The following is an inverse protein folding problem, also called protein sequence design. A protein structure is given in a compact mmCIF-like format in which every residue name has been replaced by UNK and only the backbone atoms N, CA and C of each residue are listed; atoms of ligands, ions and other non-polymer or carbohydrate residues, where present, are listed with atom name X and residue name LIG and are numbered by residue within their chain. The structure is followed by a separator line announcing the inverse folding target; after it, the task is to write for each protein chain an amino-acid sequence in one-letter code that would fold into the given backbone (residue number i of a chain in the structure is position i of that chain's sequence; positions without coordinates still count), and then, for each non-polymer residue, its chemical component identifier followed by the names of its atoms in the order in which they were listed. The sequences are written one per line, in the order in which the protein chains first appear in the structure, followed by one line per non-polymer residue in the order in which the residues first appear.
data_IF_918999774975
#
_entry.id   IF_918999774975
#
_cell.length_a   1.000
_cell.length_b   1.000
_cell.length_c   1.000
_cell.angle_alpha   90.00
_cell.angle_beta   90.00
_cell.angle_gamma   90.00
#
_symmetry.space_group_name_H-M   'P 1'
#
loop_
_entity.id
_entity.type
_entity.pdbx_description
1 polymer ?
#
# COMPACT_ATOMS: atom_id res chain seq x y z
N UNK A 1 -3.57 -4.61 -25.26
CA UNK A 1 -3.10 -4.07 -24.29
C UNK A 1 -4.06 -5.48 -23.24
N UNK A 2 -3.37 -6.12 -21.92
CA UNK A 2 -4.27 -6.77 -20.83
C UNK A 2 -4.47 -6.00 -19.77
N UNK A 3 -5.98 -6.38 -19.39
CA UNK A 3 -6.79 -5.52 -18.19
C UNK A 3 -5.90 -4.10 -17.66
N UNK A 4 -4.77 -5.10 -16.54
CA UNK A 4 -3.88 -4.59 -16.01
C UNK A 4 -3.15 -3.45 -16.56
N UNK A 5 -2.66 -3.69 -17.98
CA UNK A 5 -1.89 -2.64 -18.53
C UNK A 5 -2.90 -1.66 -18.52
N UNK A 6 -4.20 -1.29 -18.98
CA UNK A 6 -4.57 -0.71 -19.03
C UNK A 6 -5.45 0.12 -18.11
N UNK A 7 -5.48 -0.28 -16.47
CA UNK A 7 -5.37 0.12 -15.26
C UNK A 7 -4.17 1.01 -15.11
N UNK A 8 -2.89 0.49 -15.19
CA UNK A 8 -1.97 1.28 -15.74
C UNK A 8 -1.92 2.44 -16.04
N UNK A 9 -2.10 2.56 -16.99
CA UNK A 9 -2.34 3.83 -18.35
C UNK A 9 -3.49 4.92 -17.95
N UNK A 10 -4.37 4.10 -16.64
CA UNK A 10 -5.22 4.93 -16.33
C UNK A 10 -4.86 5.90 -15.38
N UNK A 11 -3.49 5.36 -15.04
CA UNK A 11 -3.29 5.92 -13.32
C UNK A 11 -2.08 6.95 -13.55
N UNK A 12 -1.90 7.37 -15.11
CA UNK A 12 -0.44 7.91 -15.49
C UNK A 12 0.82 6.71 -16.28
N UNK A 13 0.82 5.58 -16.29
CA UNK A 13 1.37 4.87 -16.88
C UNK A 13 2.82 4.35 -15.80
N UNK A 14 2.86 2.99 -16.21
CA UNK A 14 3.73 1.83 -15.38
C UNK A 14 5.34 2.60 -15.37
N UNK A 15 5.74 3.17 -17.03
CA UNK A 15 7.06 3.38 -16.73
C UNK A 15 7.19 5.17 -16.85
N UNK A 16 6.40 5.71 -16.49
CA UNK A 16 6.45 7.06 -15.72
C UNK A 16 6.39 7.27 -14.13
N UNK A 17 5.66 5.78 -13.42
CA UNK A 17 5.69 5.48 -12.34
C UNK A 17 7.31 5.10 -12.01
N UNK A 18 7.52 4.01 -12.93
CA UNK A 18 9.10 3.39 -12.48
C UNK A 18 10.06 4.67 -12.76
N UNK A 19 9.99 5.97 -13.34
CA UNK A 19 11.04 6.91 -13.44
C UNK A 19 10.84 7.25 -12.05
N UNK A 20 10.03 7.75 -11.00
CA UNK A 20 9.76 8.32 -9.55
C UNK A 20 10.87 7.77 -8.67
N UNK A 21 11.52 8.47 -7.75
CA UNK A 21 12.37 8.12 -6.56
C UNK A 21 11.86 7.97 -5.79
N UNK A 22 11.61 9.24 -5.09
CA UNK A 22 10.73 9.72 -3.37
C UNK A 22 9.61 9.39 -3.61
N UNK A 23 8.77 8.84 -2.79
CA UNK A 23 7.48 9.43 -2.65
C UNK A 23 7.45 9.64 -0.71
N UNK A 24 6.27 10.46 -0.88
CA UNK A 24 5.85 11.07 0.35
C UNK A 24 4.09 11.49 0.18
N UNK A 25 4.00 11.33 1.50
CA UNK A 25 2.61 11.81 1.96
C UNK A 25 2.69 12.05 3.56
N UNK A 26 1.79 12.59 3.62
CA UNK A 26 0.95 12.77 5.68
C UNK A 26 -0.73 11.96 5.40
N UNK A 27 -0.45 11.09 6.60
CA UNK A 27 -1.58 10.93 7.15
C UNK A 27 -1.75 11.64 8.08
N UNK A 28 -2.99 12.83 8.21
CA UNK A 28 -3.41 13.64 9.17
C UNK A 28 -4.53 12.82 10.26
N UNK A 29 -3.42 12.22 11.50
CA UNK A 29 -4.86 12.03 12.82
C UNK A 29 -4.73 13.03 13.70
N UNK A 30 -5.96 13.32 14.47
CA UNK A 30 -6.47 14.00 14.86
C UNK A 30 -5.43 13.97 16.78
N UNK A 31 -4.42 13.30 16.86
CA UNK A 31 -3.05 13.74 17.90
C UNK A 31 -2.27 13.32 17.61
N UNK A 32 -1.57 12.61 16.59
CA UNK A 32 -0.58 12.45 15.88
C UNK A 32 -0.31 12.14 14.36
N UNK A 33 -0.09 13.03 13.31
CA UNK A 33 0.06 13.13 12.09
C UNK A 33 1.54 12.25 11.91
N UNK A 34 1.52 11.54 11.00
CA UNK A 34 2.20 10.64 10.17
C UNK A 34 2.78 11.07 8.66
N UNK A 35 4.20 11.31 8.97
CA UNK A 35 4.90 11.56 7.51
C UNK A 35 5.59 10.23 6.80
N UNK A 36 5.43 9.79 5.89
CA UNK A 36 5.64 8.44 5.35
C UNK A 36 6.51 9.45 4.50
N UNK A 37 7.48 8.23 4.00
CA UNK A 37 9.08 8.67 2.92
C UNK A 37 9.29 7.25 2.65
N UNK A 38 9.16 7.19 1.28
CA UNK A 38 9.50 5.91 1.10
C UNK A 38 10.65 6.11 -0.19
N UNK A 39 11.43 4.94 -0.69
CA UNK A 39 12.47 5.53 -1.94
C UNK A 39 11.56 4.02 -2.69
N UNK A 40 11.18 4.67 -3.91
CA UNK A 40 10.35 3.73 -4.88
C UNK A 40 11.43 2.40 -5.09
N UNK A 41 12.37 2.54 -5.50
CA UNK A 41 13.45 1.69 -6.37
C UNK A 41 13.77 0.32 -5.00
N UNK A 42 14.16 1.08 -3.96
CA UNK A 42 14.99 0.23 -3.34
C UNK A 42 13.80 -0.44 -1.91
N UNK A 43 12.91 0.11 -1.92
CA UNK A 43 12.18 0.32 -1.03
C UNK A 43 12.56 0.47 0.90
N UNK A 44 13.04 1.07 0.93
CA UNK A 44 13.53 1.78 1.46
C UNK A 44 12.24 2.50 2.13
N UNK A 45 12.34 2.87 3.37
CA UNK A 45 11.14 3.72 4.45
C UNK A 45 11.50 4.33 5.76
N UNK A 46 10.65 5.62 5.76
CA UNK A 46 10.64 6.09 6.87
C UNK A 46 9.15 6.51 7.32
N UNK A 47 9.20 6.45 8.69
CA UNK A 47 7.72 6.69 9.11
C UNK A 47 7.93 8.42 10.38
N UNK A 48 7.57 9.51 10.29
CA UNK A 48 7.94 10.14 10.93
C UNK A 48 6.90 10.94 11.56
N UNK A 49 6.93 10.89 13.04
CA UNK A 49 5.85 11.30 14.11
C UNK A 49 6.84 12.16 14.84
N UNK A 50 5.54 13.35 15.78
CA UNK A 50 6.09 14.13 16.56
C UNK A 50 6.35 13.27 18.30
N UNK A 51 6.23 11.72 18.06
CA UNK A 51 6.33 11.42 19.41
C UNK A 51 7.26 9.63 19.01
N UNK A 52 7.77 9.13 17.79
CA UNK A 52 8.46 8.16 17.72
C UNK A 52 8.77 8.54 15.89
N UNK A 53 9.97 7.91 15.45
CA UNK A 53 9.85 7.37 14.24
C UNK A 53 10.33 5.85 14.23
N UNK A 54 9.87 5.46 12.73
CA UNK A 54 10.24 4.26 12.43
C UNK A 54 10.82 3.96 11.15
N UNK A 55 11.34 3.03 10.30
CA UNK A 55 11.21 2.74 8.90
C UNK A 55 12.27 1.50 9.18
N UNK A 56 12.68 0.99 7.48
CA UNK A 56 13.55 0.36 6.92
C UNK A 56 14.64 0.62 6.23
N UNK A 57 15.75 0.47 6.81
CA UNK A 57 17.12 0.57 5.78
C UNK A 57 17.80 0.11 4.80
N UNK A 58 16.41 -1.30 4.38
CA UNK A 58 16.99 -2.08 3.19
C UNK A 58 17.15 -3.54 3.64
N UNK A 59 17.46 -3.52 4.99
CA UNK A 59 18.43 -4.75 5.59
C UNK A 59 17.35 -5.45 6.50
N UNK A 60 17.04 -4.12 7.38
CA UNK A 60 16.43 -4.07 9.23
C UNK A 60 15.18 -3.10 8.97
N UNK A 61 14.33 -3.48 9.92
CA UNK A 61 13.21 -2.23 10.27
C UNK A 61 14.24 -1.97 11.41
N UNK A 62 13.76 -0.54 12.08
CA UNK A 62 13.96 -0.03 13.07
C UNK A 62 12.97 1.16 13.75
N UNK A 63 13.15 1.15 15.12
CA UNK A 63 11.96 2.08 15.54
C UNK A 63 13.22 2.77 16.65
N UNK A 64 12.53 4.65 16.45
CA UNK A 64 12.59 5.15 17.57
C UNK A 64 11.70 5.41 18.45
N UNK A 65 11.87 5.15 19.81
CA UNK A 65 10.60 5.68 20.23
C UNK A 65 10.90 5.82 21.54
N UNK A 66 11.78 6.87 22.02
CA UNK A 66 12.17 7.96 22.90
C UNK A 66 11.26 7.91 23.88
N UNK A 67 9.50 8.04 23.59
CA UNK A 67 8.10 8.90 24.25
C UNK A 67 7.74 6.76 24.91
N UNK A 68 8.05 5.86 24.72
CA UNK A 68 7.45 4.76 24.88
C UNK A 68 6.34 4.63 24.22
N UNK A 69 5.76 5.34 23.93
CA UNK A 69 3.96 5.85 22.97
C UNK A 69 3.58 4.81 21.79
N UNK A 70 4.70 4.36 21.32
CA UNK A 70 4.38 3.31 20.14
C UNK A 70 4.47 2.20 20.36
N UNK A 71 3.16 0.95 20.69
CA UNK A 71 3.45 -0.34 21.19
C UNK A 71 2.91 -0.85 19.84
N UNK A 72 3.14 -0.87 18.73
CA UNK A 72 2.36 -1.43 17.20
C UNK A 72 3.67 -2.52 17.31
N UNK A 73 3.10 -3.38 16.09
CA UNK A 73 4.22 -4.12 15.32
C UNK A 73 4.81 -2.96 14.25
N UNK A 74 6.18 -2.58 15.08
CA UNK A 74 7.12 -2.27 13.15
C UNK A 74 7.34 -2.82 12.38
N UNK A 75 7.54 -4.20 11.90
CA UNK A 75 7.53 -4.68 10.79
C UNK A 75 6.48 -5.25 9.91
N UNK A 76 5.21 -5.52 10.70
CA UNK A 76 4.07 -4.76 9.84
C UNK A 76 3.71 -3.93 9.24
N UNK A 77 3.93 -2.81 10.53
CA UNK A 77 3.65 -1.40 9.83
C UNK A 77 4.27 -0.50 9.12
N UNK A 78 5.50 -0.21 8.89
CA UNK A 78 6.51 0.42 8.22
C UNK A 78 6.11 0.75 6.97
N UNK A 79 5.74 -0.30 6.50
CA UNK A 79 5.49 -0.32 4.50
C UNK A 79 3.68 -0.43 4.17
N UNK A 80 3.21 -0.70 5.25
CA UNK A 80 1.51 -1.31 4.81
C UNK A 80 0.70 0.37 4.30
N UNK A 81 1.07 0.93 4.71
CA UNK A 81 0.48 2.14 4.27
C UNK A 81 0.57 2.72 2.88
N UNK A 82 2.25 2.24 2.75
CA UNK A 82 2.62 2.29 1.53
C UNK A 82 2.52 1.77 0.50
N UNK A 83 1.32 0.37 0.71
CA UNK A 83 1.52 -0.99 -0.36
C UNK A 83 0.01 -0.56 -0.50
N UNK A 84 -1.08 -0.13 0.22
CA UNK A 84 -1.92 0.21 0.02
C UNK A 84 -2.23 2.04 -0.83
N UNK A 85 -1.16 2.66 -0.75
CA UNK A 85 -1.51 3.96 -1.34
C UNK A 85 -0.68 3.70 -2.84
N UNK A 86 0.40 2.65 -3.04
CA UNK A 86 1.00 2.81 -4.42
C UNK A 86 0.36 1.91 -5.79
N UNK A 87 -1.02 1.54 -4.83
CA UNK A 87 -1.90 0.76 -5.98
C UNK A 87 -2.04 1.33 -7.17
N UNK A 88 -2.21 1.29 -8.13
CA UNK A 88 -2.60 0.00 -8.80
C UNK A 88 -0.66 -0.72 -9.20
N UNK A 89 0.52 0.14 -8.66
CA UNK A 89 1.54 0.18 -9.38
C UNK A 89 2.28 -1.33 -8.60
N UNK A 90 2.41 -0.78 -7.50
CA UNK A 90 2.74 -1.87 -6.66
C UNK A 90 2.75 -3.35 -7.24
N UNK A 91 1.59 -3.70 -8.20
CA UNK A 91 0.70 -5.04 -8.91
C UNK A 91 1.78 -5.22 -9.93
N UNK A 92 2.75 -4.52 -10.20
CA UNK A 92 4.00 -4.75 -10.88
C UNK A 92 5.72 -5.54 -10.83
N UNK A 93 5.25 -5.53 -9.52
CA UNK A 93 6.91 -6.21 -8.78
C UNK A 93 6.89 -7.51 -9.39
N UNK A 94 8.16 -8.21 -9.22
CA UNK A 94 8.38 -8.99 -9.53
C UNK A 94 7.72 -10.26 -8.75
N UNK A 95 7.73 -12.03 -9.22
CA UNK A 95 6.96 -12.69 -8.87
C UNK A 95 5.62 -13.57 -8.03
N UNK A 96 4.72 -12.70 -9.03
CA UNK A 96 3.58 -12.18 -9.38
C UNK A 96 2.39 -13.16 -10.09
N UNK A 97 1.85 -13.66 -9.77
CA UNK A 97 1.11 -14.47 -10.68
C UNK A 97 -0.60 -13.67 -10.61
N UNK A 98 -0.76 -13.23 -12.02
CA UNK A 98 -2.09 -13.17 -12.38
C UNK A 98 -3.16 -14.06 -12.96
N UNK A 99 -4.26 -13.95 -12.16
CA UNK A 99 -5.71 -15.22 -12.74
C UNK A 99 -6.84 -14.10 -12.57
N UNK A 100 -8.12 -14.95 -13.64
CA UNK A 100 -9.27 -14.01 -13.59
C UNK A 100 -9.99 -14.10 -12.27
N UNK A 101 -10.82 -13.70 -11.95
CA UNK A 101 -11.60 -13.17 -10.34
C UNK A 101 -13.10 -12.69 -10.82
N UNK A 102 -14.03 -13.54 -10.56
CA UNK A 102 -15.18 -12.85 -10.79
C UNK A 102 -15.84 -11.42 -10.68
N UNK A 103 -16.56 -10.58 -11.44
CA UNK A 103 -16.78 -9.03 -11.48
C UNK A 103 -17.01 -9.27 -10.02
N UNK A 104 -16.58 -7.68 -9.37
CA UNK A 104 -17.26 -7.25 -8.11
C UNK A 104 -18.72 -6.62 -8.24
N UNK A 105 -19.87 -6.85 -7.24
CA UNK A 105 -20.94 -5.86 -7.89
C UNK A 105 -21.10 -4.92 -6.73
N UNK A 106 -21.12 -3.73 -6.68
CA UNK A 106 -21.49 -2.87 -5.99
C UNK A 106 -22.38 -1.85 -6.42
N UNK A 107 -23.41 -1.08 -5.79
CA UNK A 107 -24.40 -0.81 -6.29
C UNK A 107 -24.94 -0.41 -7.33
N UNK A 108 -25.40 -1.24 -7.29
CA UNK A 108 -25.99 -2.15 -9.46
C UNK A 108 -24.97 -2.06 -10.21
N UNK A 109 -23.26 -1.16 -10.38
CA UNK A 109 -21.92 -1.15 -10.79
C UNK A 109 -21.60 -2.83 -10.93
N UNK A 110 -21.41 -3.18 -11.79
CA UNK A 110 -20.26 -4.20 -12.30
C UNK A 110 -18.49 -3.97 -12.57
N UNK A 111 -17.59 -4.27 -11.17
CA UNK A 111 -16.30 -3.74 -11.56
C UNK A 111 -15.60 -5.13 -12.18
N UNK A 112 -14.89 -4.87 -13.12
CA UNK A 112 -14.31 -6.41 -13.40
C UNK A 112 -12.99 -6.18 -12.78
N UNK A 113 -12.23 -8.04 -12.88
CA UNK A 113 -11.12 -7.68 -11.52
C UNK A 113 -10.07 -8.93 -11.86
N UNK A 114 -9.01 -8.38 -11.37
CA UNK A 114 -8.28 -9.35 -11.54
C UNK A 114 -7.46 -10.04 -10.27
N UNK A 115 -7.18 -11.15 -10.01
CA UNK A 115 -6.92 -11.53 -8.76
C UNK A 115 -5.02 -11.85 -8.78
N UNK A 116 -4.72 -11.49 -7.64
CA UNK A 116 -3.37 -11.42 -7.67
C UNK A 116 -2.62 -12.54 -6.66
N UNK A 117 -1.80 -13.20 -6.89
CA UNK A 117 -0.91 -14.12 -5.77
C UNK A 117 0.17 -13.74 -6.11
N UNK A 118 1.14 -14.22 -5.15
CA UNK A 118 2.93 -13.87 -5.06
C UNK A 118 2.94 -15.65 -5.58
N UNK A 119 3.94 -15.60 -5.97
CA UNK A 119 4.60 -17.20 -6.10
C UNK A 119 5.71 -17.39 -4.54
N UNK A 120 5.81 -18.96 -4.31
CA UNK A 120 5.97 -19.26 -3.26
C UNK A 120 7.34 -18.65 -2.29
N UNK A 121 7.59 -18.00 -1.45
CA UNK A 121 8.73 -17.41 -1.40
C UNK A 121 8.74 -15.54 -1.28
N UNK A 122 8.35 -15.07 -2.28
CA UNK A 122 8.34 -13.96 -2.66
C UNK A 122 7.11 -13.17 -1.52
N UNK A 123 7.73 -11.95 -0.90
CA UNK A 123 7.20 -11.09 -0.20
C UNK A 123 7.29 -11.25 1.07
N UNK A 124 6.57 -10.53 2.07
CA UNK A 124 6.57 -10.57 3.65
C UNK A 124 5.87 -11.91 3.94
N UNK A 125 4.98 -11.87 2.76
CA UNK A 125 3.66 -12.60 3.26
C UNK A 125 3.15 -13.01 1.82
N UNK A 126 3.96 -14.06 1.63
CA UNK A 126 3.63 -15.01 0.17
C UNK A 126 2.49 -15.77 -0.14
N UNK A 127 1.49 -15.87 1.37
CA UNK A 127 0.38 -16.35 0.78
C UNK A 127 -1.30 -15.57 1.04
N UNK A 128 -0.45 -13.85 1.31
CA UNK A 128 -1.62 -12.72 0.77
C UNK A 128 -2.29 -13.14 -0.49
N UNK A 129 -3.65 -12.77 -1.09
CA UNK A 129 -3.88 -12.80 -2.13
C UNK A 129 -5.03 -11.35 -1.86
N UNK A 130 -4.36 -10.44 -3.20
CA UNK A 130 -5.25 -9.26 -3.56
C UNK A 130 -6.09 -9.34 -4.94
N UNK A 131 -7.55 -8.78 -4.73
CA UNK A 131 -8.21 -8.56 -6.03
C UNK A 131 -8.10 -7.23 -6.30
N UNK A 132 -7.94 -6.57 -7.22
CA UNK A 132 -8.18 -5.45 -8.03
C UNK A 132 -9.56 -5.24 -8.99
N UNK A 133 -10.39 -4.24 -8.93
CA UNK A 133 -11.36 -4.34 -9.65
C UNK A 133 -11.41 -2.72 -9.96
N UNK A 134 -11.59 -2.75 -11.03
CA UNK A 134 -11.63 -1.42 -11.81
C UNK A 134 -13.46 -0.73 -12.54
N UNK A 135 -13.44 -0.17 -12.81
CA UNK A 135 -14.30 1.02 -13.69
C UNK A 135 -13.88 0.45 -15.14
N UNK A 136 -15.31 -0.30 -15.84
CA UNK A 136 -15.38 -0.94 -16.55
C UNK A 136 -14.99 0.19 -17.97
N UNK A 137 -15.45 1.44 -17.86
CA UNK A 137 -15.46 3.03 -18.66
C UNK A 137 -14.16 3.65 -18.41
N UNK A 138 -14.04 3.66 -17.02
CA UNK A 138 -11.99 4.95 -17.32
C UNK A 138 -10.88 3.90 -16.52
N UNK A 139 -11.17 2.55 -16.47
CA UNK A 139 -9.52 1.51 -16.18
C UNK A 139 -9.67 2.22 -14.93
N UNK A 140 -9.46 3.34 -14.28
CA UNK A 140 -9.18 3.34 -13.05
C UNK A 140 -9.42 2.54 -11.74
N UNK A 141 -8.48 1.67 -11.01
CA UNK A 141 -8.68 1.13 -9.71
C UNK A 141 -10.25 1.72 -8.80
N UNK A 142 -10.94 0.92 -8.28
CA UNK A 142 -12.39 1.80 -7.80
C UNK A 142 -12.39 0.55 -6.53
N UNK A 143 -12.00 -0.83 -6.15
CA UNK A 143 -11.66 -1.68 -5.43
C UNK A 143 -10.58 -2.57 -4.88
N UNK A 144 -10.30 -2.34 -4.19
CA UNK A 144 -9.30 -3.48 -3.44
C UNK A 144 -9.18 -4.93 -2.61
N UNK A 145 -9.64 -5.76 -3.02
CA UNK A 145 -9.52 -6.96 -1.92
C UNK A 145 -8.40 -7.65 -1.61
N UNK A 146 -8.04 -7.44 -0.24
CA UNK A 146 -6.80 -8.24 0.11
C UNK A 146 -6.89 -9.06 1.47
N UNK A 147 -5.77 -10.11 1.68
CA UNK A 147 -6.30 -11.23 2.60
C UNK A 147 -4.94 -10.59 3.77
N UNK A 148 -5.20 -11.09 4.63
CA UNK A 148 -4.10 -10.85 5.94
C UNK A 148 -3.43 -12.12 6.60
N UNK A 149 -2.66 -12.73 6.16
CA UNK A 149 -2.16 -13.65 6.63
C UNK A 149 -0.94 -13.48 7.12
N UNK A 150 -0.39 -12.39 7.14
CA UNK A 150 1.57 -12.15 8.14
C UNK A 150 1.20 -12.66 9.41
N UNK A 151 0.10 -12.73 10.26
CA UNK A 151 0.11 -13.19 12.06
C UNK A 151 -0.07 -14.87 11.81
N UNK A 152 -0.80 -15.50 10.90
CA UNK A 152 -1.43 -16.62 10.86
C UNK A 152 -0.29 -17.97 10.64
N UNK A 153 0.20 -17.06 8.91
CA UNK A 153 1.38 -17.98 8.22
C UNK A 153 0.21 -18.84 7.30
N UNK A 154 -1.03 -18.54 7.68
CA UNK A 154 -2.20 -19.97 6.60
C UNK A 154 -2.52 -19.28 5.59
N UNK A 155 -3.09 -19.35 4.36
CA UNK A 155 -4.12 -19.20 3.62
C UNK A 155 -5.34 -18.24 4.13
N UNK A 156 -6.10 -17.44 4.26
CA UNK A 156 -7.50 -17.32 4.23
C UNK A 156 -8.43 -17.20 3.46
N UNK A 157 -9.03 -17.48 3.75
CA UNK A 157 -10.61 -17.25 2.70
C UNK A 157 -11.23 -15.29 3.19
N UNK A 158 -10.73 -14.81 4.26
CA UNK A 158 -11.31 -13.87 4.64
C UNK A 158 -10.52 -12.46 3.81
N UNK A 159 -11.48 -12.45 2.80
CA UNK A 159 -10.75 -10.94 1.99
C UNK A 159 -11.73 -9.66 2.56
N UNK A 160 -10.96 -8.89 2.88
CA UNK A 160 -11.07 -7.33 3.06
C UNK A 160 -11.40 -6.42 2.18
N UNK A 161 -12.38 -5.52 1.76
CA UNK A 161 -12.42 -4.42 1.09
C UNK A 161 -12.09 -3.00 1.64
N UNK A 162 -11.13 -2.07 0.22
CA UNK A 162 -10.92 -1.30 0.57
C UNK A 162 -11.69 -0.11 -1.11
N UNK A 163 -12.52 0.78 -0.85
CA UNK A 163 -12.59 1.39 -2.33
C UNK A 163 -11.44 2.74 -2.41
N UNK A 164 -11.80 2.79 -3.90
CA UNK A 164 -10.42 3.95 -4.14
C UNK A 164 -11.47 4.99 -5.19
N UNK A 165 -12.39 5.51 -4.57
CA UNK A 165 -12.80 6.39 -5.39
C UNK A 165 -12.65 8.06 -5.56
N UNK A 166 -11.50 8.45 -4.81
CA UNK A 166 -11.00 9.17 -4.38
C UNK A 166 -9.30 9.78 -5.10
N UNK A 167 -9.44 10.54 -6.11
CA UNK A 167 -8.04 10.89 -6.71
C UNK A 167 -7.49 11.72 -7.04
N UNK A 168 -6.35 11.74 -6.87
CA UNK A 168 -5.51 13.39 -6.84
C UNK A 168 -4.54 13.24 -7.80
N UNK A 169 -4.37 14.15 -9.01
CA UNK A 169 -3.01 14.39 -9.51
C UNK A 169 -1.52 14.99 -9.00
N UNK A 170 -0.95 13.94 -9.02
CA UNK A 170 0.96 14.97 -8.85
C UNK A 170 1.90 14.09 -9.88
N UNK A 171 2.48 14.88 -9.96
CA UNK A 171 3.84 14.64 -11.13
C UNK A 171 2.87 13.95 -12.24
N UNK A 172 1.92 13.87 -12.71
CA UNK A 172 1.37 13.17 -14.07
C UNK A 172 0.39 11.92 -13.45
N UNK A 173 0.65 11.50 -12.53
CA UNK A 173 0.24 10.65 -11.90
C UNK A 173 -1.25 10.58 -10.83
N UNK A 174 -1.93 9.47 -11.50
CA UNK A 174 -3.01 9.64 -10.94
C UNK A 174 -2.93 8.79 -9.36
N UNK A 175 -2.89 9.26 -7.98
CA UNK A 175 -2.85 8.41 -7.04
C UNK A 175 -4.13 8.80 -5.48
N UNK A 176 -3.85 7.89 -4.90
CA UNK A 176 -4.93 7.73 -3.72
C UNK A 176 -5.54 9.29 -3.29
N UNK A 177 -6.47 10.24 -3.23
CA UNK A 177 -6.26 11.16 -1.98
C UNK A 177 -6.77 10.61 -1.11
N UNK A 178 -8.08 9.59 -1.00
CA UNK A 178 -8.83 9.22 -0.19
C UNK A 178 -9.05 7.45 0.02
N UNK A 179 -8.99 6.75 1.10
CA UNK A 179 -9.25 5.26 0.66
C UNK A 179 -10.51 4.67 1.72
N UNK A 180 -10.83 3.95 1.43
CA UNK A 180 -12.44 4.05 2.46
C UNK A 180 -12.60 2.54 2.99
N UNK A 181 -12.06 2.01 4.03
CA UNK A 181 -12.65 0.38 4.37
C UNK A 181 -14.26 0.52 4.44
N UNK A 182 -14.75 -1.03 4.42
CA UNK A 182 -16.22 -1.65 3.96
C UNK A 182 -16.11 -2.51 4.69
N UNK A 183 -17.43 -2.75 5.67
CA UNK A 183 -17.89 -3.85 5.73
C UNK A 183 -18.00 -4.55 4.66
N UNK A 184 -18.26 -6.17 4.93
CA UNK A 184 -18.16 -7.03 4.30
C UNK A 184 -18.88 -8.34 4.66
N UNK A 185 -19.41 -9.45 3.76
CA UNK A 185 -19.92 -10.38 4.15
C UNK A 185 -19.66 -11.65 2.50
N UNK A 186 -18.36 -12.10 2.54
CA UNK A 186 -17.33 -12.55 1.53
C UNK A 186 -17.05 -11.25 0.45
N UNK A 187 -17.53 -11.50 -0.46
CA UNK A 187 -17.72 -10.32 -1.61
C UNK A 187 -18.81 -8.93 -1.97
N UNK A 188 -19.62 -9.36 -0.98
CA UNK A 188 -20.44 -8.50 -0.58
C UNK A 188 -20.23 -7.58 -0.09
N UNK A 189 -20.57 -6.46 -0.37
CA UNK A 189 -19.38 -5.19 -0.05
C UNK A 189 -20.44 -4.45 1.02
N UNK A 190 -20.75 -3.75 2.18
CA UNK A 190 -21.62 -3.74 2.90
C UNK A 190 -21.17 -1.77 3.26
N UNK A 191 -21.48 -0.94 4.57
CA UNK A 191 -21.31 0.39 4.91
C UNK A 191 -19.93 0.39 5.11
N UNK A 192 -19.89 1.59 4.61
CA UNK A 192 -18.06 2.22 5.05
C UNK A 192 -17.77 2.09 6.60
N UNK A 193 -16.76 2.05 7.35
CA UNK A 193 -16.68 1.84 8.03
C UNK A 193 -15.31 3.06 8.78
N UNK A 194 -14.49 3.09 8.03
CA UNK A 194 -13.14 3.91 8.04
C UNK A 194 -12.42 4.32 7.14
N UNK A 195 -12.02 5.58 6.96
CA UNK A 195 -11.58 6.12 5.77
C UNK A 195 -9.82 7.17 6.15
N UNK A 196 -8.79 6.59 5.51
CA UNK A 196 -7.87 7.34 5.01
C UNK A 196 -7.35 8.68 4.28
N UNK A 197 -6.85 9.93 4.72
CA UNK A 197 -7.05 10.61 3.83
C UNK A 197 -4.88 10.91 3.66
N UNK A 198 -4.52 11.27 2.34
CA UNK A 198 -3.45 11.38 2.17
C UNK A 198 -2.75 12.36 1.76
N UNK A 199 -2.36 13.38 2.33
CA UNK A 199 -2.41 14.87 2.00
C UNK A 199 -0.43 15.40 1.82
N UNK A 200 -0.23 16.47 1.10
CA UNK A 200 0.92 16.76 1.58
C UNK A 200 1.52 15.68 0.42
N UNK A 201 1.27 15.05 -0.96
CA UNK A 201 2.09 14.41 -1.64
C UNK A 201 2.84 14.84 -2.43
N UNK A 202 4.28 14.19 -2.23
CA UNK A 202 5.01 14.61 -3.09
C UNK A 202 5.23 13.58 -4.06
N UNK A 203 6.04 12.92 -5.48
CA UNK A 203 6.82 12.00 -5.75
C UNK A 203 7.67 13.10 -6.86
N UNK A 204 8.71 12.61 -7.26
CA UNK A 204 9.35 12.93 -8.12
C UNK A 204 10.68 12.12 -7.68
N UNK A 205 11.71 12.37 -9.32
CA UNK A 205 13.07 11.21 -9.44
C UNK A 205 14.27 10.63 -8.77
N UNK A 206 13.95 12.02 -7.90
CA UNK A 206 15.13 12.80 -7.03
C UNK A 206 15.32 11.78 -5.83
N UNK A 207 16.22 10.79 -5.07
CA UNK A 207 16.27 9.83 -4.19
C UNK A 207 16.52 11.11 -2.76
N UNK A 208 16.51 10.52 -1.78
CA UNK A 208 16.97 11.48 -0.72
C UNK A 208 17.99 11.18 -0.20
N UNK A 209 18.89 11.89 0.51
CA UNK A 209 20.33 12.08 0.76
C UNK A 209 20.84 11.01 1.22
N UNK A 210 21.83 10.15 1.38
CA UNK A 210 22.57 9.14 2.09
C UNK A 210 22.28 9.35 3.67
N UNK A 211 22.24 7.94 4.30
CA UNK A 211 21.84 7.96 5.42
C UNK A 211 20.23 8.29 5.66
N UNK A 212 19.40 9.18 5.35
CA UNK A 212 17.90 9.44 5.71
C UNK A 212 17.02 8.47 5.96
N UNK A 213 16.90 7.02 5.62
CA UNK A 213 16.66 5.76 5.70
C UNK A 213 16.85 4.81 7.18
N UNK A 214 18.14 5.69 7.03
CA UNK A 214 19.02 4.75 8.46
C UNK A 214 18.63 4.88 9.49
N UNK A 215 18.90 3.32 10.58
CA UNK A 215 18.31 3.75 12.04
C UNK A 215 19.08 4.69 12.53
N UNK A 216 18.37 5.81 13.59
CA UNK A 216 18.84 6.88 14.51
C UNK A 216 19.96 6.46 15.22
N UNK A 217 20.27 7.36 15.51
CA UNK A 217 21.40 6.80 16.64
C UNK A 217 21.15 6.36 17.56
N UNK A 218 19.96 6.73 18.11
CA UNK A 218 18.72 6.15 19.63
C UNK A 218 17.85 5.60 19.27
N UNK A 219 17.70 5.31 17.78
CA UNK A 219 16.71 3.91 17.55
C UNK A 219 17.02 2.08 17.70
N UNK A 220 16.51 1.53 17.93
CA UNK A 220 16.78 -0.01 18.01
C UNK A 220 15.88 -0.44 16.68
N UNK A 221 17.10 -1.86 16.22
CA UNK A 221 16.64 -2.77 15.16
C UNK A 221 15.22 -3.72 15.93
N UNK A 222 13.77 -3.70 15.29
CA UNK A 222 13.46 -4.70 15.79
C UNK A 222 13.43 -6.07 14.73
N UNK A 223 13.06 -7.25 15.45
CA UNK A 223 13.20 -8.13 15.06
C UNK A 223 11.92 -8.76 14.32
N UNK A 224 12.07 -8.64 12.62
CA UNK A 224 10.33 -9.09 12.19
C UNK A 224 10.54 -10.64 12.46
N UNK A 225 9.28 -10.96 12.98
CA UNK A 225 9.35 -12.57 13.27
C UNK A 225 8.71 -12.52 11.89
N UNK A 226 9.18 -13.52 11.12
CA UNK A 226 9.32 -14.43 10.01
C UNK A 226 8.20 -15.76 10.79
N UNK A 227 7.36 -15.77 10.42
CA UNK A 227 6.60 -16.86 10.06
C UNK A 227 6.61 -17.80 9.12
#
# INVERSE_FOLDING_TARGET
PDALTQVFEAHGGLEHWKTQRTLSFVIPKPNLSETHTIDLWSRKDRIDTEQFSMGFDGEQAWLMNDSGKYEGDVGFYHNLMFYFYAMPFVLSDDGIVYSATPDLEYDGKKYPGIQIAYESGVGASSKDEYFIHFDPETHQMAWLGYTVTYRSGESSDNVKWINYADWQEVNELILPKTITWHKYEGRTILDPVSSITFDEVLVNGSPKPDGFYAKPETGEYVTIQMN
#
